data_IF_402592872037
#
_entry.id   IF_402592872037
#
_cell.length_a   1.000
_cell.length_b   1.000
_cell.length_c   1.000
_cell.angle_alpha   90.00
_cell.angle_beta   90.00
_cell.angle_gamma   90.00
#
_symmetry.space_group_name_H-M   'P 1'
#
loop_
_entity.id
_entity.type
_entity.pdbx_description
1 polymer ?
#
# COMPACT_ATOMS: atom_id res chain seq x y z
N UNK A 1 24.22 -8.82 -6.08
CA UNK A 1 23.77 -7.59 -6.26
C UNK A 1 22.69 -7.17 -6.40
N UNK A 2 22.29 -6.84 -5.61
CA UNK A 2 20.40 -5.89 -5.81
C UNK A 2 20.85 -4.99 -6.52
N UNK A 3 20.39 -5.35 -7.74
CA UNK A 3 19.89 -4.84 -8.67
C UNK A 3 18.76 -3.34 -9.15
N UNK A 4 17.62 -3.97 -8.16
CA UNK A 4 16.23 -3.82 -8.12
C UNK A 4 15.41 -3.82 -6.97
N UNK A 5 14.64 -2.95 -7.16
CA UNK A 5 13.88 -2.54 -5.76
C UNK A 5 13.22 -0.81 -5.47
N UNK A 6 11.89 -1.27 -5.24
CA UNK A 6 10.66 -0.01 -4.92
C UNK A 6 10.70 0.21 -3.71
N UNK A 7 9.82 1.63 -3.62
CA UNK A 7 9.62 2.47 -1.90
C UNK A 7 8.21 2.49 -2.49
N UNK A 8 7.05 1.18 -1.50
CA UNK A 8 5.45 1.55 -1.87
C UNK A 8 4.81 1.65 -0.60
N UNK A 9 3.91 1.51 -0.52
CA UNK A 9 2.58 1.27 0.56
C UNK A 9 2.41 2.57 1.08
N UNK A 10 2.01 2.78 2.18
CA UNK A 10 1.34 4.08 2.60
C UNK A 10 1.85 5.23 2.26
N UNK A 11 3.65 5.25 3.17
CA UNK A 11 4.60 6.24 2.76
C UNK A 11 4.83 6.63 1.32
N UNK A 12 4.78 5.87 0.27
CA UNK A 12 4.94 6.52 -0.92
C UNK A 12 3.95 7.09 -1.57
N UNK A 13 2.51 6.66 -1.22
CA UNK A 13 1.12 7.47 -1.33
C UNK A 13 1.28 8.80 -0.79
N UNK A 14 1.77 9.06 0.40
CA UNK A 14 2.29 10.14 1.25
C UNK A 14 2.91 11.27 0.71
N UNK A 15 4.00 10.43 -0.22
CA UNK A 15 4.78 11.24 -0.54
C UNK A 15 4.29 12.37 -2.26
N UNK A 16 3.35 11.47 -2.63
CA UNK A 16 2.85 11.78 -3.87
C UNK A 16 1.45 12.16 -3.95
N UNK A 17 0.42 12.20 -3.15
CA UNK A 17 -0.53 12.54 -2.97
C UNK A 17 -1.40 13.71 -1.77
N UNK A 18 -0.07 13.02 -0.70
CA UNK A 18 0.07 13.63 0.24
C UNK A 18 -1.65 13.46 1.09
N UNK A 19 -1.94 12.24 1.36
CA UNK A 19 -3.49 11.84 1.94
C UNK A 19 -3.57 11.94 2.98
N UNK A 20 -2.48 12.07 3.74
CA UNK A 20 -2.00 11.10 4.96
C UNK A 20 -0.65 10.53 5.68
N UNK A 21 -0.37 11.16 6.98
CA UNK A 21 0.86 10.78 7.48
C UNK A 21 0.84 9.08 7.24
N UNK A 22 1.91 8.86 7.53
CA UNK A 22 2.51 7.25 7.36
C UNK A 22 3.85 7.41 7.82
N UNK A 23 4.15 6.27 9.01
CA UNK A 23 5.62 6.61 9.44
C UNK A 23 6.38 5.24 9.02
N UNK A 24 5.37 3.79 8.63
CA UNK A 24 6.60 2.79 8.06
C UNK A 24 7.26 3.16 6.58
N UNK A 25 8.22 2.14 6.52
CA UNK A 25 8.77 2.68 4.98
C UNK A 25 8.49 0.55 4.16
N UNK A 26 7.38 0.69 3.29
CA UNK A 26 7.55 -0.48 2.68
C UNK A 26 8.63 -0.17 1.60
N UNK A 27 9.31 -1.07 1.29
CA UNK A 27 10.56 -1.61 -0.04
C UNK A 27 9.92 -3.15 -0.23
N UNK A 28 9.89 -3.00 -2.06
CA UNK A 28 9.58 -4.13 -2.01
C UNK A 28 10.79 -4.25 -2.66
N UNK A 29 10.52 -6.24 -3.46
CA UNK A 29 11.61 -6.93 -3.94
C UNK A 29 11.16 -7.84 -4.83
N UNK A 30 11.76 -8.67 -5.83
CA UNK A 30 11.31 -9.59 -6.57
C UNK A 30 12.02 -10.93 -6.25
N UNK A 31 13.35 -10.88 -5.64
CA UNK A 31 13.90 -12.12 -5.40
C UNK A 31 13.33 -11.98 -3.96
N UNK A 32 12.69 -13.51 -2.91
CA UNK A 32 12.82 -13.57 -1.51
C UNK A 32 14.53 -13.94 -0.98
N UNK A 33 15.42 -14.64 -1.98
CA UNK A 33 16.75 -15.11 -1.63
C UNK A 33 17.85 -13.51 -1.45
N UNK A 34 17.21 -12.37 -1.18
CA UNK A 34 17.43 -11.40 -1.06
C UNK A 34 17.62 -11.10 0.22
N UNK A 35 16.26 -11.23 1.27
CA UNK A 35 15.84 -11.20 2.23
C UNK A 35 16.92 -11.09 3.71
N UNK A 36 17.81 -12.57 3.48
CA UNK A 36 18.72 -12.57 4.70
C UNK A 36 20.22 -11.77 4.59
N UNK A 37 20.18 -10.98 3.26
CA UNK A 37 21.07 -10.23 3.25
C UNK A 37 20.69 -8.49 3.59
N UNK A 38 19.21 -8.39 3.65
CA UNK A 38 18.86 -7.04 4.28
C UNK A 38 18.75 -7.14 5.82
N UNK A 39 18.81 -8.39 6.57
CA UNK A 39 18.59 -8.42 7.74
C UNK A 39 19.89 -7.93 9.18
N UNK A 40 19.65 -6.62 9.63
CA UNK A 40 21.09 -6.05 10.20
C UNK A 40 21.97 -6.90 11.18
N UNK A 41 20.52 -8.00 12.12
CA UNK A 41 20.75 -8.65 13.14
C UNK A 41 21.81 -9.56 12.23
N UNK A 42 21.78 -10.19 11.69
CA UNK A 42 22.21 -11.48 10.85
C UNK A 42 23.44 -11.14 10.38
N UNK A 43 23.73 -9.64 9.52
CA UNK A 43 24.73 -9.22 8.66
C UNK A 43 25.57 -8.52 9.39
N UNK A 44 25.48 -8.35 10.66
CA UNK A 44 26.26 -7.16 11.38
C UNK A 44 26.24 -5.65 11.01
N UNK A 45 25.46 -5.44 10.29
CA UNK A 45 25.19 -3.84 10.11
C UNK A 45 25.28 -3.24 11.44
N UNK A 46 25.87 -1.53 11.05
CA UNK A 46 26.09 -0.90 12.05
C UNK A 46 24.64 0.21 11.47
N UNK A 47 23.74 0.97 12.52
CA UNK A 47 22.49 1.40 11.72
C UNK A 47 22.94 2.61 13.11
N UNK A 48 22.44 4.40 12.53
CA UNK A 48 22.47 4.65 13.44
C UNK A 48 21.49 4.82 14.45
N UNK A 49 20.46 4.13 14.01
CA UNK A 49 19.30 4.16 15.37
C UNK A 49 19.85 1.88 15.00
N UNK A 50 19.51 1.82 16.80
CA UNK A 50 19.39 0.77 16.56
C UNK A 50 17.75 0.35 16.74
N UNK A 51 17.97 -0.86 16.11
CA UNK A 51 16.48 -1.53 15.81
C UNK A 51 15.38 -1.61 17.47
N UNK A 52 14.42 -1.91 17.49
CA UNK A 52 14.01 -2.47 18.82
C UNK A 52 13.60 -4.11 18.79
N UNK A 53 13.18 -4.54 17.37
CA UNK A 53 12.61 -5.37 17.21
C UNK A 53 12.73 -5.88 15.60
N UNK A 54 13.00 -7.06 15.22
CA UNK A 54 13.40 -8.01 14.04
C UNK A 54 12.36 -9.06 13.68
N UNK A 55 11.37 -9.26 12.76
CA UNK A 55 10.22 -10.01 12.54
C UNK A 55 10.86 -10.44 11.02
N UNK A 56 10.15 -11.86 10.89
CA UNK A 56 10.76 -12.55 9.55
C UNK A 56 10.02 -13.74 9.92
N UNK A 57 8.58 -13.73 8.24
CA UNK A 57 8.53 -15.65 7.83
C UNK A 57 9.50 -16.39 7.47
N UNK A 58 11.08 -15.41 7.52
CA UNK A 58 12.19 -16.25 6.70
C UNK A 58 11.33 -16.32 4.98
N UNK A 59 10.48 -16.01 4.50
CA UNK A 59 10.34 -16.44 2.70
C UNK A 59 9.42 -15.32 2.14
N UNK A 60 9.26 -14.33 2.60
CA UNK A 60 8.43 -13.13 1.62
C UNK A 60 8.42 -11.91 3.03
N UNK A 61 8.98 -11.80 3.96
CA UNK A 61 8.88 -10.64 4.87
C UNK A 61 9.78 -10.72 5.36
N UNK A 62 10.63 -9.60 5.92
CA UNK A 62 11.38 -8.95 7.13
C UNK A 62 11.03 -7.85 7.57
N UNK A 63 10.41 -7.67 8.33
CA UNK A 63 10.49 -6.31 9.31
C UNK A 63 11.13 -5.70 10.14
N UNK A 64 11.48 -4.49 10.10
CA UNK A 64 12.94 -3.74 11.27
C UNK A 64 11.81 -2.80 11.89
N UNK A 65 11.51 -3.16 13.33
CA UNK A 65 10.84 -2.10 13.97
C UNK A 65 11.91 -1.51 15.20
N UNK A 66 11.21 0.37 14.54
CA UNK A 66 11.48 1.40 15.69
C UNK A 66 10.31 1.71 16.39
N UNK A 67 10.33 1.20 17.48
CA UNK A 67 9.18 1.66 18.34
C UNK A 67 9.43 3.25 18.81
N UNK A 68 7.89 3.84 18.95
CA UNK A 68 7.69 5.19 18.60
C UNK A 68 8.15 5.97 17.36
N UNK A 69 8.72 5.19 16.38
CA UNK A 69 9.53 5.70 15.18
C UNK A 69 8.27 5.17 14.08
N UNK A 70 8.00 3.85 14.16
CA UNK A 70 8.00 3.55 12.86
C UNK A 70 8.52 2.06 12.41
N UNK A 71 8.48 1.38 11.48
CA UNK A 71 8.80 0.19 10.66
C UNK A 71 9.84 0.36 9.56
N UNK A 72 10.32 -0.79 9.20
CA UNK A 72 10.78 -1.13 7.57
C UNK A 72 10.04 -2.47 7.03
N UNK A 73 9.24 -2.28 6.24
CA UNK A 73 9.06 -3.41 5.82
C UNK A 73 9.73 -3.89 4.60
N UNK A 74 10.61 -4.82 4.34
CA UNK A 74 11.36 -5.16 3.21
C UNK A 74 10.13 -6.80 2.59
N UNK A 75 9.43 -6.72 1.80
CA UNK A 75 8.55 -7.28 1.01
C UNK A 75 8.29 -7.94 -0.40
N UNK A 76 8.87 -9.12 -0.34
CA UNK A 76 8.74 -9.95 -1.60
C UNK A 76 7.18 -10.00 -2.22
N UNK A 77 7.30 -8.98 -3.21
CA UNK A 77 5.98 -9.05 -3.98
C UNK A 77 6.46 -8.39 -5.05
N UNK A 78 5.93 -9.14 -6.47
CA UNK A 78 6.76 -8.55 -7.75
C UNK A 78 5.82 -7.33 -8.00
N UNK A 79 6.07 -6.59 -9.06
CA UNK A 79 4.86 -5.32 -9.89
C UNK A 79 3.78 -5.82 -10.44
N UNK A 80 2.76 -5.49 -10.20
CA UNK A 80 1.57 -6.08 -10.85
C UNK A 80 1.24 -5.26 -12.41
N UNK A 81 1.32 -4.12 -12.09
CA UNK A 81 0.38 -3.02 -13.32
C UNK A 81 1.78 -2.79 -14.28
N UNK A 82 1.26 -2.10 -15.64
CA UNK A 82 2.56 -1.93 -16.80
C UNK A 82 3.85 -0.85 -16.44
N UNK A 83 2.67 0.09 -15.51
CA UNK A 83 3.91 1.25 -15.04
C UNK A 83 4.20 1.66 -13.41
N UNK A 84 4.59 0.20 -13.17
CA UNK A 84 4.52 0.25 -11.80
C UNK A 84 5.58 1.27 -10.80
N UNK A 85 6.08 1.95 -11.01
CA UNK A 85 6.77 2.77 -10.57
C UNK A 85 7.29 4.16 -11.56
N UNK A 86 7.92 5.40 -10.66
CA UNK A 86 8.19 6.49 -10.93
C UNK A 86 9.58 6.87 -10.48
N UNK A 87 10.27 7.92 -11.27
CA UNK A 87 11.39 7.94 -10.42
C UNK A 87 11.64 9.13 -9.60
N UNK A 88 12.39 9.33 -8.44
CA UNK A 88 11.71 10.48 -7.47
C UNK A 88 13.13 10.53 -6.64
N UNK A 89 13.43 11.49 -6.15
CA UNK A 89 14.41 11.59 -5.03
C UNK A 89 13.93 12.28 -3.41
N UNK A 90 14.17 11.43 -2.63
CA UNK A 90 13.49 11.07 -1.49
C UNK A 90 14.75 11.21 -0.89
N UNK A 91 15.04 12.47 0.45
CA UNK A 91 15.96 13.10 1.16
C UNK A 91 17.25 13.03 1.03
N UNK A 92 17.75 13.43 -1.09
CA UNK A 92 18.81 13.24 -1.59
C UNK A 92 19.37 11.81 -2.41
N UNK A 93 18.19 10.63 -1.88
CA UNK A 93 18.60 9.26 -2.87
C UNK A 93 17.30 9.17 -3.82
N UNK A 94 18.22 9.01 -4.71
CA UNK A 94 17.23 8.44 -5.73
C UNK A 94 16.40 7.13 -5.43
N UNK A 95 15.47 6.87 -5.80
CA UNK A 95 14.40 6.15 -5.32
C UNK A 95 13.16 5.32 -6.70
N UNK A 96 12.60 4.22 -6.96
CA UNK A 96 11.64 3.99 -7.57
C UNK A 96 10.85 4.05 -6.43
N UNK A 97 9.73 5.08 -6.34
CA UNK A 97 8.65 5.50 -5.60
C UNK A 97 7.36 4.30 -6.83
N UNK A 98 6.73 3.19 -5.83
CA UNK A 98 5.75 2.72 -6.47
C UNK A 98 4.58 3.70 -6.87
N UNK A 99 3.98 3.65 -7.96
CA UNK A 99 2.84 4.21 -8.57
C UNK A 99 1.46 4.17 -7.69
N UNK A 100 0.70 5.06 -7.46
CA UNK A 100 -0.33 4.64 -6.96
C UNK A 100 -1.37 3.95 -7.04
N UNK A 101 -1.70 3.30 -8.45
CA UNK A 101 -2.06 2.49 -9.09
C UNK A 101 -1.27 1.21 -8.66
N UNK A 102 -0.39 0.97 -8.78
CA UNK A 102 0.40 0.05 -8.05
C UNK A 102 0.52 -0.48 -6.99
N UNK A 103 0.17 0.84 -6.01
CA UNK A 103 -0.06 0.76 -4.38
C UNK A 103 -1.48 0.34 -4.19
N UNK A 104 -2.19 0.49 -4.88
CA UNK A 104 -3.86 0.23 -4.56
C UNK A 104 -3.94 -1.06 -5.29
N UNK A 105 -3.26 -1.62 -6.27
CA UNK A 105 -3.53 -2.87 -7.17
C UNK A 105 -2.83 -3.99 -6.17
N UNK A 106 -1.55 -3.50 -5.46
CA UNK A 106 -1.21 -4.77 -4.59
C UNK A 106 -2.12 -4.96 -3.27
N UNK A 107 -2.54 -3.89 -2.66
CA UNK A 107 -3.61 -3.98 -1.39
C UNK A 107 -4.82 -4.66 -2.07
N UNK A 108 -5.07 -4.48 -3.01
CA UNK A 108 -6.20 -5.23 -3.46
C UNK A 108 -5.92 -6.68 -3.76
N UNK A 109 -4.82 -7.30 -4.16
CA UNK A 109 -4.12 -8.25 -4.80
C UNK A 109 -4.00 -9.10 -3.92
N UNK A 110 -2.91 -8.46 -2.60
CA UNK A 110 -2.22 -9.25 -1.49
C UNK A 110 -3.28 -9.02 -0.26
N UNK A 111 -4.51 -8.49 0.09
CA UNK A 111 -5.13 -7.71 1.08
C UNK A 111 -6.26 -7.48 0.69
N UNK A 112 -7.03 -7.88 -0.73
CA UNK A 112 -8.55 -7.31 -0.77
C UNK A 112 -9.31 -8.27 0.08
N UNK A 113 -9.18 -9.49 0.49
CA UNK A 113 -9.77 -10.81 1.40
C UNK A 113 -9.76 -10.38 2.72
N UNK A 114 -8.79 -9.87 3.51
CA UNK A 114 -9.08 -9.47 4.33
C UNK A 114 -8.48 -7.23 4.91
N UNK A 115 -9.11 -6.45 3.83
CA UNK A 115 -9.29 -5.40 3.77
C UNK A 115 -9.48 -4.67 5.08
N UNK A 116 -8.72 -3.79 5.47
CA UNK A 116 -8.68 -2.90 6.57
C UNK A 116 -9.98 -1.76 6.19
N UNK A 117 -9.98 -0.49 6.80
CA UNK A 117 -10.57 0.85 6.56
C UNK A 117 -9.72 1.77 6.16
N UNK A 118 -8.75 1.28 6.57
CA UNK A 118 -7.08 2.44 5.96
C UNK A 118 -6.82 2.33 4.23
N UNK A 119 -7.02 0.69 4.32
CA UNK A 119 -7.05 0.40 2.64
C UNK A 119 -8.24 0.87 1.70
N UNK A 120 -9.55 0.93 2.42
CA UNK A 120 -10.71 2.14 1.29
C UNK A 120 -10.36 3.24 1.82
N UNK A 121 -9.79 4.22 2.38
CA UNK A 121 -9.50 5.16 2.55
C UNK A 121 -8.13 5.58 1.54
N UNK A 122 -6.94 4.75 1.47
CA UNK A 122 -6.14 5.52 0.54
C UNK A 122 -6.72 5.04 -1.36
N UNK A 123 -7.75 4.14 -1.10
CA UNK A 123 -8.12 3.59 -2.51
C UNK A 123 -9.10 4.86 -2.92
N UNK A 124 -10.14 5.54 -1.95
CA UNK A 124 -10.85 6.43 -2.17
C UNK A 124 -9.79 7.98 -2.37
N UNK A 125 -8.66 7.87 -1.96
CA UNK A 125 -7.95 9.34 -2.00
C UNK A 125 -7.50 9.03 -3.04
N UNK A 126 -7.10 8.00 -3.53
CA UNK A 126 -6.57 7.79 -5.17
C UNK A 126 -7.12 8.34 -6.01
N UNK A 127 -8.44 7.24 -6.27
CA UNK A 127 -9.91 8.18 -7.05
C UNK A 127 -10.12 9.68 -7.08
N UNK A 128 -10.09 10.24 -5.93
CA UNK A 128 -10.14 12.10 -5.74
C UNK A 128 -9.06 12.71 -6.58
N UNK A 129 -8.01 12.45 -6.59
CA UNK A 129 -6.55 12.32 -6.73
C UNK A 129 -6.88 12.45 -8.49
N UNK A 130 -6.83 10.99 -8.74
CA UNK A 130 -6.55 10.38 -10.43
C UNK A 130 -7.67 9.76 -11.07
N UNK A 131 -8.84 9.99 -10.33
CA UNK A 131 -9.95 9.95 -11.21
C UNK A 131 -10.76 8.21 -11.08
N UNK A 132 -11.62 7.68 -11.63
CA UNK A 132 -12.05 6.16 -11.62
C UNK A 132 -11.43 5.70 -12.43
N UNK A 133 -11.34 5.42 -13.73
CA UNK A 133 -10.57 5.53 -14.79
C UNK A 133 -9.14 5.08 -14.80
N UNK A 134 -8.35 5.63 -13.84
CA UNK A 134 -6.81 5.49 -13.16
C UNK A 134 -6.73 4.15 -12.52
N UNK A 135 -7.43 4.12 -11.65
CA UNK A 135 -7.65 2.91 -11.25
C UNK A 135 -8.58 1.59 -11.34
N UNK A 136 -9.53 1.84 -12.40
CA UNK A 136 -9.92 0.76 -13.40
C UNK A 136 -9.23 -0.02 -13.78
N UNK A 137 -8.03 0.89 -14.93
CA UNK A 137 -6.66 0.70 -15.61
C UNK A 137 -5.97 -0.65 -14.44
N UNK A 138 -5.67 -0.20 -13.53
CA UNK A 138 -4.51 -0.94 -12.53
C UNK A 138 -5.43 -2.07 -11.93
N UNK A 139 -6.74 -2.15 -11.72
CA UNK A 139 -7.50 -3.30 -11.20
C UNK A 139 -8.26 -4.38 -12.28
N UNK A 140 -8.51 -3.97 -13.82
CA UNK A 140 -9.43 -4.86 -14.03
C UNK A 140 -8.76 -5.90 -14.56
N UNK A 141 -7.36 -6.46 -14.03
CA UNK A 141 -6.91 -7.82 -14.50
C UNK A 141 -7.29 -8.46 -13.34
N UNK A 142 -6.95 -8.04 -12.37
CA UNK A 142 -7.25 -9.03 -11.02
C UNK A 142 -8.68 -9.11 -10.23
N UNK A 143 -9.93 -9.59 -11.68
CA UNK A 143 -11.59 -9.33 -11.11
C UNK A 143 -11.31 -10.14 -9.44
N UNK A 144 -11.11 -11.63 -9.91
CA UNK A 144 -11.37 -12.52 -8.56
C UNK A 144 -10.75 -11.59 -7.36
N UNK A 145 -9.73 -10.69 -7.63
CA UNK A 145 -9.44 -10.10 -6.22
C UNK A 145 -10.09 -8.88 -5.55
N UNK A 146 -10.48 -8.21 -6.97
CA UNK A 146 -11.67 -7.29 -6.94
C UNK A 146 -12.79 -7.79 -6.08
N UNK A 147 -13.61 -8.98 -6.54
CA UNK A 147 -14.69 -9.80 -5.97
C UNK A 147 -14.54 -10.04 -4.48
N UNK A 148 -13.44 -10.52 -3.80
CA UNK A 148 -12.63 -10.75 -2.62
C UNK A 148 -13.23 -9.10 -1.81
N UNK A 149 -12.30 -8.40 -2.32
CA UNK A 149 -12.28 -6.99 -1.41
C UNK A 149 -13.57 -6.65 -1.52
N UNK A 150 -14.30 -6.37 -2.64
CA UNK A 150 -16.01 -5.79 -2.78
C UNK A 150 -16.78 -6.57 -1.96
N UNK A 151 -16.68 -8.08 -1.51
CA UNK A 151 -17.75 -8.54 -0.34
C UNK A 151 -17.16 -8.41 1.00
N UNK A 152 -15.35 -8.07 1.19
CA UNK A 152 -15.61 -7.33 2.47
C UNK A 152 -15.68 -5.95 2.45
N UNK A 153 -15.90 -4.81 1.87
CA UNK A 153 -15.85 -3.91 1.81
C UNK A 153 -17.71 -3.45 2.19
N UNK A 154 -18.57 -4.33 1.47
CA UNK A 154 -19.81 -4.67 1.47
C UNK A 154 -20.03 -5.05 3.05
N UNK A 155 -19.35 -5.98 3.42
CA UNK A 155 -19.90 -6.62 4.87
C UNK A 155 -19.08 -5.61 6.35
N UNK A 156 -18.53 -4.54 5.84
CA UNK A 156 -17.63 -4.00 6.84
C UNK A 156 -18.99 -2.74 7.37
N UNK A 157 -19.21 -3.00 8.22
CA UNK A 157 -19.60 -1.90 9.34
C UNK A 157 -19.39 -0.40 9.00
N UNK A 158 -20.13 0.36 8.56
CA UNK A 158 -19.78 1.99 7.64
C UNK A 158 -19.78 2.52 9.16
N UNK A 159 -19.93 2.34 10.25
CA UNK A 159 -19.94 3.72 11.22
C UNK A 159 -18.43 3.26 11.88
N UNK A 160 -18.16 1.83 11.86
CA UNK A 160 -16.72 1.76 12.54
C UNK A 160 -15.98 1.84 11.12
N UNK A 161 -15.71 1.67 9.80
CA UNK A 161 -15.24 2.27 9.00
C UNK A 161 -14.55 3.82 9.27
N UNK A 162 -15.51 4.39 9.58
CA UNK A 162 -15.28 5.85 9.75
C UNK A 162 -15.04 5.96 10.62
N UNK A 163 -14.88 5.92 11.78
CA UNK A 163 -14.54 5.80 13.38
C UNK A 163 -13.16 5.37 13.09
N UNK A 164 -12.76 4.36 12.40
CA UNK A 164 -11.40 4.32 12.54
C UNK A 164 -10.20 5.08 11.03
N UNK A 165 -10.96 5.92 10.23
CA UNK A 165 -10.21 6.70 9.30
C UNK A 165 -10.29 7.70 9.94
N UNK A 166 -11.85 8.25 10.51
CA UNK A 166 -11.11 9.61 11.42
C UNK A 166 -9.82 9.73 11.93
N UNK A 167 -9.38 8.73 12.50
CA UNK A 167 -8.50 8.39 13.50
C UNK A 167 -7.01 8.82 12.54
N UNK A 168 -6.92 8.30 11.15
CA UNK A 168 -6.13 8.59 10.34
C UNK A 168 -5.45 10.40 10.58
N UNK A 169 -4.12 10.60 10.63
CA UNK A 169 -3.92 11.88 10.22
C UNK A 169 -3.60 12.68 8.94
N UNK A 170 -5.30 12.53 8.32
CA UNK A 170 -5.26 13.11 7.16
C UNK A 170 -5.49 14.62 6.68
N UNK A 171 -4.70 14.89 5.42
CA UNK A 171 -4.75 16.35 5.40
C UNK A 171 -6.34 16.62 4.93
N UNK A 172 -6.54 17.93 5.29
CA UNK A 172 -7.73 19.02 5.14
C UNK A 172 -8.36 18.40 3.65
N UNK A 173 -7.29 18.47 2.68
CA UNK A 173 -8.35 18.53 1.67
C UNK A 173 -9.11 16.68 1.17
N UNK A 174 -8.92 15.85 2.59
CA UNK A 174 -9.13 14.51 1.86
C UNK A 174 -10.09 14.43 3.17
N UNK A 175 -10.78 15.23 4.16
CA UNK A 175 -11.33 15.66 5.31
C UNK A 175 -12.83 14.86 4.92
N UNK A 176 -13.26 14.83 3.71
CA UNK A 176 -14.39 14.22 3.66
C UNK A 176 -14.38 12.65 3.72
N UNK A 177 -13.00 12.03 3.41
CA UNK A 177 -12.91 10.71 2.70
C UNK A 177 -13.11 9.83 3.82
N UNK A 178 -13.33 10.39 5.19
CA UNK A 178 -13.98 9.18 5.89
C UNK A 178 -15.16 8.55 5.65
N UNK A 179 -16.05 9.53 5.65
CA UNK A 179 -17.40 9.71 5.77
C UNK A 179 -17.49 8.84 4.37
N UNK A 180 -17.09 8.82 2.93
CA UNK A 180 -16.93 8.22 2.01
C UNK A 180 -16.47 6.98 0.74
N UNK A 181 -15.10 7.10 1.51
CA UNK A 181 -14.14 5.78 0.83
C UNK A 181 -15.28 4.69 0.91
N UNK A 182 -15.66 4.22 1.90
CA UNK A 182 -16.92 3.06 1.94
C UNK A 182 -17.23 2.80 0.82
N UNK A 183 -17.90 3.61 0.46
CA UNK A 183 -19.35 3.83 -0.45
C UNK A 183 -18.59 3.89 -2.16
N UNK A 184 -17.34 4.85 -2.02
CA UNK A 184 -16.48 5.09 -3.41
C UNK A 184 -15.97 3.71 -3.74
N UNK A 185 -15.30 3.11 -2.65
CA UNK A 185 -14.58 1.52 -2.88
C UNK A 185 -15.37 0.50 -3.09
N UNK A 186 -16.66 0.59 -2.83
CA UNK A 186 -17.67 -0.33 -3.24
C UNK A 186 -18.30 0.49 -4.52
N UNK A 187 -18.24 1.19 -4.93
CA UNK A 187 -18.58 1.48 -6.07
C UNK A 187 -17.48 1.27 -7.11
N UNK A 188 -16.51 1.77 -7.34
CA UNK A 188 -15.34 1.39 -7.88
C UNK A 188 -15.06 -0.28 -8.34
N UNK A 189 -15.18 -1.03 -7.12
CA UNK A 189 -15.12 -2.31 -7.24
C UNK A 189 -16.66 -2.91 -7.86
N UNK A 190 -17.58 -2.49 -7.75
CA UNK A 190 -18.64 -2.82 -8.60
C UNK A 190 -18.48 -2.77 -10.11
N UNK A 191 -18.58 -1.77 -10.50
CA UNK A 191 -17.67 -1.18 -11.79
C UNK A 191 -16.95 -2.22 -12.43
N UNK A 192 -16.08 -2.55 -11.76
CA UNK A 192 -14.70 -3.56 -12.34
C UNK A 192 -15.25 -4.48 -12.49
N UNK A 193 -15.95 -5.61 -11.43
CA UNK A 193 -16.46 -6.49 -11.40
C UNK A 193 -17.58 -6.68 -12.21
N UNK A 194 -18.64 -5.73 -12.99
CA UNK A 194 -19.20 -5.45 -14.04
C UNK A 194 -19.10 -5.75 -15.32
N UNK A 195 -18.41 -5.12 -15.43
CA UNK A 195 -17.53 -4.53 -16.97
C UNK A 195 -16.43 -5.64 -17.70
N UNK A 196 -16.68 -6.41 -16.74
CA UNK A 196 -16.03 -8.38 -17.44
C UNK A 196 -17.35 -9.24 -17.71
N UNK A 197 -17.94 -8.55 -17.70
CA UNK A 197 -19.47 -9.22 -18.36
C UNK A 197 -19.82 -9.09 -19.92
N UNK A 198 -18.96 -8.46 -20.79
CA UNK A 198 -19.87 -7.86 -21.80
C UNK A 198 -18.30 -8.32 -22.61
#
# INVERSE_FOLDING_TARGET
MIDSWTFGGGTALMLQIDHRESFDVDIFLDDPQLLPYLNPKTQGYALDINPDGYESDGSRTLKIVFENVGEIDFICAPSLTGNPTVRAEVRGRHVLLETPGEIIAKKVYYRGAAMQPRDMFDIACVMKTHGVEYLDEALKAFQDKCEAALKVARQMNPQFAETIMTRLLYRESFSDIPRVAQSMTIELLETICTGAKT
#
